data_IF_574699825081
#
_entry.id   IF_574699825081
#
_cell.length_a   1.000
_cell.length_b   1.000
_cell.length_c   1.000
_cell.angle_alpha   90.00
_cell.angle_beta   90.00
_cell.angle_gamma   90.00
#
_symmetry.space_group_name_H-M   'P 1'
#
loop_
_entity.id
_entity.type
_entity.pdbx_description
1 polymer ?
#
# COMPACT_ATOMS: atom_id res chain seq x y z
N UNK A 1 -5.44 -23.56 2.72
CA UNK A 1 -5.31 -22.31 3.03
C UNK A 1 -4.52 -21.79 2.10
N UNK A 2 -5.00 -20.45 1.56
CA UNK A 2 -4.49 -19.86 0.26
C UNK A 2 -3.37 -19.37 0.85
N UNK A 3 -2.75 -18.70 -0.76
CA UNK A 3 -1.34 -18.40 -0.01
C UNK A 3 -1.40 -17.14 0.02
N UNK A 4 -0.23 -16.89 0.94
CA UNK A 4 -0.08 -15.96 1.47
C UNK A 4 0.71 -14.79 0.88
N UNK A 5 0.25 -13.99 0.03
CA UNK A 5 0.26 -12.77 -0.69
C UNK A 5 1.02 -11.28 -0.29
N UNK A 6 2.30 -11.10 -0.42
CA UNK A 6 2.82 -9.25 0.00
C UNK A 6 3.09 -8.81 -0.83
N UNK A 7 2.07 -7.68 -0.96
CA UNK A 7 2.43 -6.25 -2.01
C UNK A 7 3.55 -5.58 -1.66
N UNK A 8 4.15 -5.26 -1.70
CA UNK A 8 5.30 -4.13 -1.81
C UNK A 8 4.93 -2.78 -2.88
N UNK A 9 4.43 -1.75 -2.55
CA UNK A 9 4.18 -0.27 -3.84
C UNK A 9 5.12 0.70 -3.43
N UNK A 10 5.63 1.21 -4.35
CA UNK A 10 6.54 2.46 -4.41
C UNK A 10 5.25 3.67 -4.95
N UNK A 11 5.18 4.59 -3.74
CA UNK A 11 4.33 5.78 -4.31
C UNK A 11 4.51 7.08 -3.50
N UNK A 12 4.80 8.08 -4.52
CA UNK A 12 5.21 9.18 -3.82
C UNK A 12 3.67 9.80 -3.77
N UNK A 13 3.79 9.86 -1.92
CA UNK A 13 2.73 10.77 -1.45
C UNK A 13 3.26 12.59 -0.62
N UNK A 14 2.67 13.25 -0.70
CA UNK A 14 2.87 14.57 -0.95
C UNK A 14 3.07 14.95 0.79
N UNK A 15 4.16 15.70 0.68
CA UNK A 15 4.40 15.86 2.00
C UNK A 15 4.83 14.47 3.24
N UNK A 16 5.38 13.65 2.35
CA UNK A 16 5.55 11.95 2.96
C UNK A 16 6.98 12.05 2.19
N UNK A 17 8.00 11.89 3.09
CA UNK A 17 9.13 11.83 3.07
C UNK A 17 9.90 10.64 3.74
N UNK A 18 11.32 10.20 3.56
CA UNK A 18 11.97 9.29 4.08
C UNK A 18 11.96 9.22 5.62
N UNK A 19 12.26 10.64 6.15
CA UNK A 19 12.13 11.03 7.25
C UNK A 19 10.59 10.86 8.26
N UNK A 20 9.53 11.14 7.41
CA UNK A 20 8.07 10.95 7.97
C UNK A 20 7.91 9.85 9.13
N UNK A 21 7.06 10.05 10.07
CA UNK A 21 6.54 8.85 10.93
C UNK A 21 5.69 8.54 10.00
N UNK A 22 5.37 6.74 10.29
CA UNK A 22 4.32 6.02 10.11
C UNK A 22 3.09 7.00 10.05
N UNK A 23 2.38 7.35 11.44
CA UNK A 23 1.84 8.32 11.63
C UNK A 23 0.80 8.89 10.60
N UNK A 24 1.95 9.62 9.84
CA UNK A 24 1.76 10.76 8.71
C UNK A 24 1.41 10.11 7.36
N UNK A 25 1.72 9.03 6.91
CA UNK A 25 1.74 8.10 6.11
C UNK A 25 0.03 7.68 6.20
N UNK A 26 0.12 6.83 7.25
CA UNK A 26 -1.61 6.70 7.84
C UNK A 26 -2.16 7.77 7.50
N UNK A 27 -2.20 8.77 7.56
CA UNK A 27 -3.16 9.99 7.13
C UNK A 27 -3.50 9.93 5.62
N UNK A 28 -2.90 9.55 5.03
CA UNK A 28 -3.14 9.25 3.39
C UNK A 28 -3.63 8.07 2.87
N UNK A 29 -4.08 7.01 3.60
CA UNK A 29 -5.11 5.59 3.91
C UNK A 29 -5.59 5.78 2.72
N UNK A 30 -6.51 6.91 2.06
CA UNK A 30 -7.26 6.79 1.44
C UNK A 30 -6.52 7.06 0.09
N UNK A 31 -5.86 7.94 -0.52
CA UNK A 31 -4.64 7.70 -1.36
C UNK A 31 -3.62 6.68 -1.79
N UNK A 32 -3.38 5.96 -0.89
CA UNK A 32 -2.56 4.77 -1.01
C UNK A 32 -3.52 3.64 -1.40
N UNK A 33 -4.73 3.52 -0.50
CA UNK A 33 -5.77 2.39 -1.17
C UNK A 33 -6.13 2.41 -2.35
N UNK A 34 -6.57 4.09 -2.50
CA UNK A 34 -6.76 4.06 -3.93
C UNK A 34 -6.27 3.61 -5.04
N UNK A 35 -4.90 3.92 -5.38
CA UNK A 35 -3.73 3.23 -5.79
C UNK A 35 -3.42 1.98 -5.74
N UNK A 36 -3.43 1.33 -4.71
CA UNK A 36 -3.60 0.13 -4.42
C UNK A 36 -4.38 -1.17 -5.02
N UNK A 37 -5.93 -0.51 -5.24
CA UNK A 37 -7.11 -0.93 -5.73
C UNK A 37 -6.65 -1.31 -7.18
N UNK A 38 -5.94 0.44 -7.52
CA UNK A 38 -6.35 0.75 -9.73
C UNK A 38 -5.02 -0.67 -9.53
N UNK A 39 -3.97 -0.91 -9.02
CA UNK A 39 -2.96 -1.64 -9.70
C UNK A 39 -3.25 -3.12 -9.51
N UNK A 40 -3.96 -3.35 -8.38
CA UNK A 40 -4.85 -4.57 -8.37
C UNK A 40 -5.72 -5.01 -9.05
N UNK A 41 -6.57 -4.30 -9.88
CA UNK A 41 -7.52 -4.30 -10.74
C UNK A 41 -7.09 -4.51 -11.97
N UNK A 42 -5.92 -3.82 -12.28
CA UNK A 42 -5.12 -3.82 -13.21
C UNK A 42 -4.19 -5.10 -13.75
N UNK A 43 -3.66 -5.72 -12.12
CA UNK A 43 -3.25 -7.24 -12.44
C UNK A 43 -3.72 -8.33 -12.28
N UNK A 44 -5.21 -8.40 -11.43
CA UNK A 44 -6.51 -9.21 -11.39
C UNK A 44 -7.55 -8.84 -12.36
N UNK A 45 -7.52 -8.67 -13.10
CA UNK A 45 -8.84 -8.59 -14.44
C UNK A 45 -10.40 -9.36 -13.79
N UNK A 46 -9.88 -10.68 -13.44
CA UNK A 46 -10.99 -11.40 -12.76
C UNK A 46 -11.60 -11.18 -11.14
N UNK A 47 -10.98 -10.30 -10.76
CA UNK A 47 -11.54 -9.75 -9.43
C UNK A 47 -10.45 -10.66 -8.13
N UNK A 48 -9.89 -9.59 -7.18
CA UNK A 48 -9.38 -9.96 -6.01
C UNK A 48 -10.53 -9.49 -4.86
N UNK A 49 -10.65 -10.62 -3.35
CA UNK A 49 -10.98 -10.24 -2.36
C UNK A 49 -9.70 -9.81 -1.44
N UNK A 50 -9.98 -8.54 -1.01
CA UNK A 50 -8.83 -8.42 0.59
C UNK A 50 -9.28 -7.95 1.46
N UNK A 51 -9.46 -9.61 2.28
CA UNK A 51 -10.19 -9.18 3.71
C UNK A 51 -9.27 -8.40 4.56
N UNK A 52 -7.99 -8.08 4.70
CA UNK A 52 -6.91 -7.13 5.48
C UNK A 52 -6.31 -6.41 4.72
N UNK A 53 -5.82 -4.64 4.81
CA UNK A 53 -5.04 -3.86 4.42
C UNK A 53 -4.15 -3.37 5.03
N UNK A 54 -2.93 -3.39 5.41
CA UNK A 54 -1.87 -2.84 6.08
C UNK A 54 -0.86 -1.73 5.35
N UNK A 55 -0.66 -1.13 5.60
CA UNK A 55 0.49 0.11 4.86
C UNK A 55 1.80 0.38 5.77
N UNK A 56 2.08 1.08 5.44
CA UNK A 56 3.87 1.54 6.38
C UNK A 56 4.71 2.19 5.56
N UNK A 57 5.90 3.21 6.13
CA UNK A 57 7.14 2.88 5.56
C UNK A 57 8.11 1.68 5.62
N UNK A 58 8.37 1.23 4.17
CA UNK A 58 9.70 0.15 4.63
C UNK A 58 10.53 0.52 4.84
N UNK A 59 11.14 0.53 6.25
CA UNK A 59 12.56 0.95 7.15
C UNK A 59 13.45 -0.26 6.65
N UNK A 60 13.24 -0.97 5.87
CA UNK A 60 14.59 -2.06 5.78
C UNK A 60 15.05 -1.94 4.85
N UNK A 61 14.71 -0.34 4.18
CA UNK A 61 16.23 -0.10 3.78
C UNK A 61 17.28 1.05 4.05
N UNK A 62 17.62 0.64 5.34
CA UNK A 62 18.54 1.09 5.96
C UNK A 62 19.28 0.50 7.30
#
# INVERSE_FOLDING_TARGET
MAPNVEFKMDINLEGVSEHSRDYDVQQHKVEIYTEFEKRLVKAFPEGIKIDSFEFGLDLDRY
#
